data_IF_079953930152
#
_entry.id   IF_079953930152
#
_cell.length_a   1.000
_cell.length_b   1.000
_cell.length_c   1.000
_cell.angle_alpha   90.00
_cell.angle_beta   90.00
_cell.angle_gamma   90.00
#
_symmetry.space_group_name_H-M   'P 1'
#
loop_
_entity.id
_entity.type
_entity.pdbx_description
1 polymer ?
#
# COMPACT_ATOMS: atom_id res chain seq x y z
N UNK A 1 6.83 30.71 -12.00
CA UNK A 1 5.72 30.14 -12.68
C UNK A 1 6.45 28.87 -13.05
N UNK A 2 7.22 28.74 -13.60
CA UNK A 2 7.93 27.56 -14.62
C UNK A 2 8.46 26.24 -13.86
N UNK A 3 9.00 26.21 -12.55
CA UNK A 3 9.60 25.63 -11.67
C UNK A 3 8.44 24.40 -11.05
N UNK A 4 7.10 24.49 -10.43
CA UNK A 4 6.13 23.67 -10.44
C UNK A 4 5.87 22.65 -11.47
N UNK A 5 5.56 23.24 -12.47
CA UNK A 5 5.28 22.64 -13.75
C UNK A 5 6.60 21.31 -14.32
N UNK A 6 7.96 21.74 -13.65
CA UNK A 6 9.03 20.81 -14.02
C UNK A 6 9.13 19.79 -12.97
N UNK A 7 8.30 20.16 -11.38
CA UNK A 7 8.33 19.19 -10.35
C UNK A 7 6.95 17.90 -11.04
N UNK A 8 6.33 18.49 -11.90
CA UNK A 8 4.96 17.95 -11.75
C UNK A 8 5.58 16.04 -12.97
N UNK A 9 6.14 16.96 -13.90
CA UNK A 9 6.93 15.85 -14.73
C UNK A 9 7.98 15.20 -14.35
N UNK A 10 8.24 15.49 -12.61
CA UNK A 10 9.63 14.30 -11.96
C UNK A 10 9.00 13.37 -11.69
N UNK A 11 7.76 13.79 -11.08
CA UNK A 11 7.21 12.88 -10.07
C UNK A 11 6.55 11.51 -10.91
N UNK A 12 5.86 12.09 -12.42
CA UNK A 12 5.23 11.61 -13.50
C UNK A 12 5.99 10.60 -14.15
N UNK A 13 7.71 11.02 -14.14
CA UNK A 13 8.29 10.19 -15.08
C UNK A 13 8.89 9.09 -14.54
N UNK A 14 9.03 9.17 -13.05
CA UNK A 14 9.62 7.88 -11.74
C UNK A 14 8.62 7.00 -12.23
N UNK A 15 7.50 7.30 -12.48
CA UNK A 15 6.39 5.35 -12.56
C UNK A 15 6.81 4.87 -13.28
N UNK A 16 7.90 5.08 -14.21
CA UNK A 16 8.24 4.08 -14.96
C UNK A 16 9.70 3.61 -14.95
N UNK A 17 10.28 3.84 -13.73
CA UNK A 17 11.18 3.49 -12.88
C UNK A 17 10.72 2.62 -11.49
N UNK A 18 9.64 2.43 -11.39
CA UNK A 18 8.91 1.86 -10.06
C UNK A 18 8.23 0.69 -10.21
N UNK A 19 7.83 0.23 -11.60
CA UNK A 19 7.34 -1.01 -12.18
C UNK A 19 8.22 -2.45 -11.05
N UNK A 20 9.35 -2.31 -10.80
CA UNK A 20 10.15 -3.29 -9.95
C UNK A 20 10.16 -3.23 -8.85
N UNK A 21 9.62 -2.14 -8.32
CA UNK A 21 9.19 -1.72 -7.08
C UNK A 21 7.72 -2.28 -6.16
N UNK A 22 6.92 -2.34 -7.03
CA UNK A 22 5.95 -3.40 -6.97
C UNK A 22 5.17 -4.61 -7.07
N UNK A 23 6.43 -5.41 -7.41
CA UNK A 23 6.67 -6.83 -8.09
C UNK A 23 4.89 -7.23 -8.87
N UNK A 24 4.57 -6.28 -9.43
CA UNK A 24 3.17 -6.55 -10.00
C UNK A 24 3.11 -7.87 -10.78
N UNK A 25 4.04 -7.86 -11.93
CA UNK A 25 4.39 -9.30 -12.70
C UNK A 25 4.20 -10.25 -11.58
N UNK A 26 4.75 -10.57 -10.51
CA UNK A 26 5.22 -11.56 -9.83
C UNK A 26 3.74 -11.86 -8.79
N UNK A 27 3.12 -10.46 -8.57
CA UNK A 27 1.72 -10.70 -8.26
C UNK A 27 0.43 -11.42 -9.31
N UNK A 28 0.71 -10.44 -10.24
CA UNK A 28 -0.21 -11.42 -11.53
C UNK A 28 0.02 -13.48 -12.20
N UNK A 29 1.22 -13.42 -11.98
CA UNK A 29 2.06 -14.98 -12.13
C UNK A 29 1.11 -15.37 -10.78
N UNK A 30 1.62 -15.43 -9.28
CA UNK A 30 1.08 -15.49 -8.43
C UNK A 30 -1.07 -15.64 -8.29
N UNK A 31 -1.66 -14.73 -9.35
CA UNK A 31 -2.81 -14.69 -8.83
C UNK A 31 -3.11 -15.96 -10.47
N UNK A 32 -1.74 -16.32 -11.29
CA UNK A 32 -2.69 -17.57 -12.60
C UNK A 32 -2.31 -18.51 -11.80
N UNK A 33 -1.35 -18.40 -10.86
CA UNK A 33 -1.15 -20.17 -10.29
C UNK A 33 -2.14 -20.67 -8.88
N UNK A 34 -2.62 -19.60 -8.68
CA UNK A 34 -3.72 -19.37 -7.73
C UNK A 34 -4.86 -20.27 -8.16
N UNK A 35 -5.32 -19.17 -9.29
CA UNK A 35 -6.62 -19.83 -10.56
C UNK A 35 -6.26 -20.65 -10.84
N UNK A 36 -5.77 -21.66 -11.20
CA UNK A 36 -5.25 -22.99 -11.74
C UNK A 36 -5.16 -24.11 -10.65
N UNK A 37 -5.13 -23.37 -9.47
CA UNK A 37 -5.17 -24.33 -8.51
C UNK A 37 -6.73 -24.62 -7.99
N UNK A 38 -7.63 -23.15 -8.27
CA UNK A 38 -8.94 -23.28 -8.09
C UNK A 38 -9.92 -24.05 -9.05
N UNK A 39 -9.29 -24.35 -9.97
CA UNK A 39 -9.80 -25.12 -11.22
C UNK A 39 -10.09 -26.54 -11.18
N UNK A 40 -9.10 -27.65 -10.27
CA UNK A 40 -9.06 -28.94 -10.13
C UNK A 40 -10.64 -29.29 -9.09
N UNK A 41 -10.98 -29.92 -9.98
CA UNK A 41 -12.26 -31.06 -8.90
C UNK A 41 -12.09 -30.88 -7.82
N UNK A 42 -10.67 -31.70 -7.55
CA UNK A 42 -10.21 -32.16 -6.25
C UNK A 42 -9.93 -30.91 -4.99
N UNK A 43 -10.02 -29.70 -5.25
CA UNK A 43 -9.65 -28.65 -4.76
C UNK A 43 -10.63 -28.29 -3.62
N UNK A 44 -11.83 -28.40 -3.64
CA UNK A 44 -12.91 -28.44 -2.42
C UNK A 44 -13.01 -29.49 -1.71
N UNK A 45 -12.21 -30.62 -2.00
CA UNK A 45 -12.20 -32.14 -0.97
C UNK A 45 -11.11 -31.91 -0.01
N UNK A 46 -10.06 -30.36 0.52
CA UNK A 46 -9.86 -29.85 1.46
C UNK A 46 -10.65 -28.08 1.72
N UNK A 47 -11.66 -27.91 2.40
CA UNK A 47 -12.02 -26.83 2.56
C UNK A 47 -11.33 -25.80 3.51
N UNK A 48 -10.04 -25.92 4.47
CA UNK A 48 -9.26 -25.24 5.65
C UNK A 48 -8.03 -25.02 3.67
N UNK A 49 -7.38 -25.49 3.40
CA UNK A 49 -6.57 -25.18 2.22
C UNK A 49 -7.56 -24.57 0.68
N UNK A 50 -8.69 -24.55 0.53
CA UNK A 50 -9.48 -23.95 -0.30
C UNK A 50 -9.35 -22.24 -0.10
N UNK A 51 -9.76 -22.46 1.37
CA UNK A 51 -9.79 -21.16 1.94
C UNK A 51 -9.06 -20.48 2.46
N UNK A 52 -7.89 -20.87 2.09
CA UNK A 52 -6.70 -20.24 2.17
C UNK A 52 -5.89 -19.82 1.04
N UNK A 53 -6.04 -20.63 0.14
CA UNK A 53 -5.91 -20.34 -1.31
C UNK A 53 -6.86 -19.17 -1.98
N UNK A 54 -7.82 -19.36 -1.60
CA UNK A 54 -8.72 -17.97 -2.00
C UNK A 54 -8.74 -16.93 -1.57
N UNK A 55 -8.54 -16.71 -0.23
CA UNK A 55 -8.18 -15.77 0.74
C UNK A 55 -6.64 -15.27 -0.07
N UNK A 56 -5.64 -15.43 -0.46
CA UNK A 56 -4.32 -15.11 -0.77
C UNK A 56 -4.54 -14.53 -2.08
N UNK A 57 -5.30 -15.53 -2.91
CA UNK A 57 -5.94 -15.12 -4.55
C UNK A 57 -6.67 -14.01 -3.96
N UNK A 58 -7.62 -13.41 -3.37
CA UNK A 58 -8.18 -12.24 -3.18
C UNK A 58 -7.43 -11.08 -2.71
N UNK A 59 -6.45 -11.37 -2.25
CA UNK A 59 -5.35 -10.26 -1.62
C UNK A 59 -4.71 -10.03 -2.77
N UNK A 60 -3.89 -10.69 -3.28
CA UNK A 60 -3.15 -10.61 -4.46
C UNK A 60 -4.33 -9.99 -5.58
N UNK A 61 -5.53 -10.19 -6.04
CA UNK A 61 -5.96 -9.65 -7.11
C UNK A 61 -6.57 -8.01 -6.61
N UNK A 62 -7.00 -7.89 -4.76
CA UNK A 62 -6.92 -6.66 -4.44
C UNK A 62 -5.89 -5.74 -5.16
N UNK A 63 -5.02 -6.09 -4.74
CA UNK A 63 -3.70 -5.32 -4.72
C UNK A 63 -3.45 -5.12 -5.75
N UNK A 64 -3.88 -5.82 -7.17
CA UNK A 64 -2.96 -5.58 -8.37
C UNK A 64 -4.41 -4.50 -9.18
N UNK A 65 -5.79 -4.82 -8.66
CA UNK A 65 -6.44 -3.98 -9.01
C UNK A 65 -6.59 -2.82 -8.37
N UNK A 66 -5.54 -2.83 -7.41
CA UNK A 66 -5.47 -0.95 -6.80
C UNK A 66 -4.46 -0.47 -8.04
N UNK A 67 -3.56 -1.41 -7.59
CA UNK A 67 -2.79 -0.53 -8.70
C UNK A 67 -2.66 -0.32 -10.35
N UNK A 68 -3.48 -1.48 -10.51
CA UNK A 68 -4.15 -0.83 -12.20
C UNK A 68 -5.39 0.39 -12.24
N UNK A 69 -5.66 0.58 -11.21
CA UNK A 69 -6.98 1.69 -11.08
C UNK A 69 -5.30 2.95 -11.47
N UNK A 70 -4.70 3.13 -10.03
CA UNK A 70 -3.77 4.26 -9.87
C UNK A 70 -3.19 4.49 -10.82
N UNK A 71 -2.52 3.48 -11.79
CA UNK A 71 -2.10 3.76 -13.08
C UNK A 71 -2.76 4.02 -14.14
N UNK A 72 -3.65 3.79 -14.26
CA UNK A 72 -5.25 4.24 -15.09
C UNK A 72 -4.98 5.78 -14.84
N UNK A 73 -5.49 6.19 -13.39
CA UNK A 73 -5.92 7.47 -13.65
C UNK A 73 -4.74 8.14 -13.67
N UNK A 74 -3.21 8.02 -13.51
CA UNK A 74 -2.57 8.39 -13.49
C UNK A 74 -1.91 8.94 -14.91
N UNK A 75 -1.94 7.79 -15.29
CA UNK A 75 -2.19 7.79 -17.11
C UNK A 75 -3.00 8.98 -17.94
N UNK A 76 -4.48 8.62 -17.59
CA UNK A 76 -5.41 10.01 -17.76
C UNK A 76 -5.08 11.04 -18.00
N UNK A 77 -4.44 11.71 -16.11
CA UNK A 77 -4.04 12.55 -15.86
C UNK A 77 -3.04 13.30 -16.72
N UNK A 78 -1.80 12.52 -17.30
CA UNK A 78 -0.95 12.72 -17.58
C UNK A 78 -1.32 12.99 -19.37
N UNK A 79 -2.08 12.50 -19.65
CA UNK A 79 -2.51 12.83 -21.14
C UNK A 79 -3.62 14.09 -20.94
N UNK A 80 -4.54 14.55 -20.22
CA UNK A 80 -4.72 15.49 -19.92
C UNK A 80 -3.94 17.00 -19.61
N UNK A 81 -2.87 16.44 -19.10
CA UNK A 81 -1.85 17.79 -19.00
C UNK A 81 -1.14 18.00 -19.94
N UNK A 82 -0.68 17.07 -20.71
CA UNK A 82 -0.14 17.28 -22.37
C UNK A 82 -1.36 18.32 -23.21
N UNK A 83 -2.89 17.93 -23.38
CA UNK A 83 -3.76 18.75 -24.23
C UNK A 83 -3.87 19.75 -23.81
N UNK A 84 -3.81 20.37 -22.18
CA UNK A 84 -4.16 21.32 -22.04
C UNK A 84 -2.70 22.26 -21.96
N UNK A 85 -1.76 21.92 -21.93
CA UNK A 85 -0.18 22.08 -22.58
C UNK A 85 -0.40 23.10 -23.86
N UNK A 86 -0.67 21.77 -24.61
CA UNK A 86 -0.99 22.37 -26.26
C UNK A 86 -2.22 23.62 -26.30
N UNK A 87 -3.20 23.52 -25.64
CA UNK A 87 -4.15 24.57 -25.85
C UNK A 87 -3.53 25.86 -25.04
N UNK A 88 -2.45 25.86 -24.46
CA UNK A 88 -2.22 27.03 -23.15
C UNK A 88 -3.15 27.43 -22.59
N UNK A 89 -3.91 26.47 -21.72
CA UNK A 89 -4.73 26.51 -20.99
C UNK A 89 -5.08 26.98 -19.62
N UNK A 90 -4.40 28.11 -18.88
CA UNK A 90 -3.54 28.27 -17.63
C UNK A 90 -4.60 28.14 -16.77
N UNK A 91 -6.33 28.00 -16.74
CA UNK A 91 -7.52 27.64 -15.54
C UNK A 91 -6.87 26.76 -14.94
N UNK A 92 -6.25 25.72 -15.88
CA UNK A 92 -6.00 24.01 -14.96
C UNK A 92 -5.22 23.72 -13.87
N UNK A 93 -4.46 24.99 -13.56
CA UNK A 93 -3.45 24.95 -12.64
C UNK A 93 -3.59 24.81 -11.09
N UNK A 94 -4.95 25.19 -10.63
CA UNK A 94 -5.36 24.10 -9.44
C UNK A 94 -6.24 22.93 -9.19
N UNK A 95 -6.99 22.68 -10.01
CA UNK A 95 -7.34 21.31 -10.35
C UNK A 95 -6.12 20.28 -10.42
N UNK A 96 -5.02 20.59 -11.25
CA UNK A 96 -3.56 20.19 -11.61
C UNK A 96 -3.08 19.61 -9.83
N UNK A 97 -3.06 20.73 -9.11
CA UNK A 97 -2.42 20.21 -7.73
C UNK A 97 -3.35 19.39 -7.00
N UNK A 98 -4.64 19.92 -6.77
CA UNK A 98 -5.12 18.42 -6.11
C UNK A 98 -5.26 17.19 -6.63
N UNK A 99 -5.05 16.88 -8.01
CA UNK A 99 -4.90 15.43 -8.55
C UNK A 99 -3.97 15.11 -8.42
N UNK A 100 -2.60 15.39 -8.41
CA UNK A 100 -1.12 15.62 -8.29
C UNK A 100 -1.25 15.05 -6.43
N UNK A 101 -1.49 16.09 -5.84
CA UNK A 101 -1.46 15.21 -4.49
C UNK A 101 -2.65 14.32 -4.03
N UNK A 102 -3.24 13.94 -4.56
CA UNK A 102 -4.48 12.81 -4.31
C UNK A 102 -3.72 11.62 -4.94
N UNK A 103 -3.15 11.82 -6.24
CA UNK A 103 -2.35 10.80 -6.92
C UNK A 103 -0.63 10.58 -5.87
N UNK A 104 -0.34 11.36 -5.31
CA UNK A 104 1.26 11.08 -4.49
C UNK A 104 0.35 10.13 -3.21
N UNK A 105 -0.73 10.70 -2.29
CA UNK A 105 -1.08 9.90 -1.44
C UNK A 105 -1.56 9.21 -1.80
N UNK A 106 -2.02 8.34 -3.09
CA UNK A 106 -2.55 7.08 -3.56
C UNK A 106 -1.20 5.64 -3.53
N UNK A 107 -0.09 6.77 -4.60
CA UNK A 107 1.35 6.13 -4.51
C UNK A 107 2.08 5.79 -3.07
N UNK A 108 1.88 6.50 -2.24
CA UNK A 108 2.13 5.93 -0.96
C UNK A 108 1.58 5.11 -0.32
N UNK A 109 0.46 5.16 -0.16
CA UNK A 109 -0.29 4.31 0.34
C UNK A 109 -0.22 2.70 -0.34
N UNK A 110 0.20 2.67 -1.53
CA UNK A 110 0.67 1.28 -2.06
C UNK A 110 2.03 1.06 -1.79
N UNK A 111 3.10 1.90 -1.85
CA UNK A 111 4.13 1.91 -1.38
C UNK A 111 4.23 1.50 0.03
N UNK A 112 3.57 1.76 1.25
CA UNK A 112 3.35 1.13 2.39
C UNK A 112 2.79 -0.23 2.38
N UNK A 113 1.99 -0.64 1.26
CA UNK A 113 1.39 -1.44 1.28
C UNK A 113 2.83 -2.96 1.34
N UNK A 114 3.23 -2.75 -0.23
CA UNK A 114 4.27 -3.13 -0.71
C UNK A 114 5.18 -3.91 0.65
N UNK A 115 5.92 -2.53 1.28
CA UNK A 115 6.91 -2.99 2.39
C UNK A 115 6.15 -3.72 3.39
N UNK A 116 5.10 -3.85 3.73
CA UNK A 116 4.16 -4.23 4.40
C UNK A 116 3.64 -5.98 4.08
N UNK A 117 4.62 -6.77 3.13
CA UNK A 117 4.10 -7.76 2.23
C UNK A 117 5.04 -9.18 2.49
N UNK A 118 5.56 -8.99 3.80
CA UNK A 118 6.37 -10.01 4.88
C UNK A 118 5.26 -10.86 5.12
N UNK A 119 5.68 -12.15 5.18
CA UNK A 119 5.00 -13.55 4.95
C UNK A 119 4.22 -13.07 6.10
N UNK A 120 4.63 -12.80 7.67
CA UNK A 120 3.53 -12.44 9.10
C UNK A 120 3.59 -10.75 9.27
N UNK A 121 3.28 -10.34 8.07
CA UNK A 121 2.95 -8.90 8.27
C UNK A 121 1.35 -8.94 8.52
N UNK A 122 0.84 -9.48 7.46
CA UNK A 122 -0.72 -9.67 7.85
C UNK A 122 -1.13 -10.37 9.31
N UNK A 123 -0.10 -11.15 10.10
CA UNK A 123 -0.37 -11.68 11.36
C UNK A 123 -0.64 -10.43 12.58
N UNK A 124 -1.42 -11.16 13.68
CA UNK A 124 -1.65 -10.50 14.76
C UNK A 124 0.23 -10.15 15.53
N UNK A 125 0.65 -9.03 16.02
CA UNK A 125 1.86 -9.19 16.72
C UNK A 125 1.96 -9.09 18.29
N UNK A 126 2.68 -9.67 18.77
CA UNK A 126 3.06 -9.87 20.34
C UNK A 126 4.21 -8.42 20.88
N UNK A 127 3.83 -8.03 21.60
CA UNK A 127 4.73 -7.02 22.07
C UNK A 127 4.83 -7.10 23.50
N UNK A 128 6.15 -7.22 23.65
CA UNK A 128 6.85 -7.20 25.15
C UNK A 128 7.80 -6.20 25.40
N UNK A 129 7.92 -5.32 26.17
CA UNK A 129 8.46 -4.53 26.78
C UNK A 129 9.07 -4.72 27.98
N UNK A 130 10.41 -5.33 27.45
CA UNK A 130 11.41 -5.26 29.32
C UNK A 130 12.12 -3.97 29.23
N UNK A 131 12.13 -3.37 31.07
CA UNK A 131 12.78 -2.89 31.55
C UNK A 131 14.55 -2.94 31.58
N UNK A 132 14.83 -2.33 30.70
CA UNK A 132 16.43 -2.27 31.13
C UNK A 132 17.28 -2.27 32.17
N UNK A 133 18.84 -2.23 32.16
CA UNK A 133 19.07 -2.13 33.58
C UNK A 133 18.88 -0.24 33.95
N UNK A 134 18.51 -0.17 35.23
CA UNK A 134 17.85 1.26 35.66
C UNK A 134 16.59 1.54 36.88
N UNK A 135 16.58 0.29 37.47
CA UNK A 135 15.81 0.24 38.34
C UNK A 135 14.11 0.75 38.31
N UNK A 136 14.02 1.68 39.43
CA UNK A 136 12.58 2.17 38.91
C UNK A 136 12.38 3.35 37.74
N UNK A 137 13.62 4.01 37.05
CA UNK A 137 13.27 4.90 36.40
C UNK A 137 13.23 4.47 34.88
N UNK A 138 13.76 3.21 34.73
CA UNK A 138 13.95 2.52 33.44
C UNK A 138 12.46 1.52 33.71
N UNK A 139 11.90 0.86 34.76
CA UNK A 139 10.15 0.47 35.29
C UNK A 139 9.28 1.98 34.22
N UNK A 140 8.98 2.85 34.73
CA UNK A 140 8.62 3.82 34.74
C UNK A 140 8.67 4.19 32.88
N UNK A 141 9.77 4.57 32.31
CA UNK A 141 9.64 4.21 31.21
C UNK A 141 9.19 3.27 30.14
N UNK A 142 9.22 1.92 30.60
CA UNK A 142 8.85 0.64 30.43
C UNK A 142 6.80 0.79 30.31
N UNK A 143 6.66 1.41 31.52
CA UNK A 143 5.25 1.81 31.53
C UNK A 143 4.79 3.29 30.87
N UNK A 144 5.52 3.90 30.53
CA UNK A 144 5.77 4.79 29.66
C UNK A 144 5.47 4.31 28.14
N UNK A 145 6.10 3.37 27.72
CA UNK A 145 5.93 2.92 25.88
C UNK A 145 4.93 2.03 26.04
N UNK A 146 4.38 1.04 27.19
CA UNK A 146 3.16 0.29 27.29
C UNK A 146 2.15 0.95 27.34
N UNK A 147 2.13 2.36 27.94
CA UNK A 147 1.00 3.38 27.46
C UNK A 147 0.51 3.79 26.14
N UNK A 148 1.81 4.10 25.34
CA UNK A 148 1.63 5.06 24.74
C UNK A 148 1.72 4.05 23.37
N UNK A 149 2.14 2.43 23.46
CA UNK A 149 1.25 1.58 21.97
C UNK A 149 0.17 1.25 22.26
N UNK A 150 -0.34 1.24 23.59
CA UNK A 150 -1.75 1.03 23.95
C UNK A 150 -2.87 1.75 23.44
N UNK A 151 -2.55 3.17 23.73
CA UNK A 151 -3.27 4.35 22.95
C UNK A 151 -3.41 4.02 21.38
N UNK A 152 -2.10 4.22 21.25
CA UNK A 152 -1.69 4.20 19.42
C UNK A 152 -2.51 2.91 18.64
N UNK A 153 -2.94 1.84 19.66
CA UNK A 153 -3.17 0.67 18.78
C UNK A 153 -4.89 0.82 19.34
N UNK A 154 -5.40 1.20 20.20
CA UNK A 154 -6.62 1.92 20.01
C UNK A 154 -6.70 2.78 18.83
N UNK A 155 -6.50 3.73 19.05
CA UNK A 155 -6.55 4.85 17.45
C UNK A 155 -6.56 4.49 15.96
N UNK A 156 -5.85 3.16 15.88
CA UNK A 156 -5.65 2.22 14.91
C UNK A 156 -6.71 1.21 14.82
N UNK A 157 -7.67 1.32 15.55
CA UNK A 157 -9.00 0.49 15.60
C UNK A 157 -8.21 -0.75 16.17
N UNK A 158 -7.02 -1.27 16.28
CA UNK A 158 -6.72 -2.40 17.17
C UNK A 158 -7.33 -2.99 18.18
N UNK A 159 -7.50 -4.48 18.22
CA UNK A 159 -8.10 -5.09 19.37
C UNK A 159 -6.84 -5.87 19.82
N UNK A 160 -7.07 -5.16 21.11
CA UNK A 160 -5.98 -5.43 22.21
C UNK A 160 -6.00 -6.46 23.32
N UNK A 161 -5.21 -7.29 23.47
CA UNK A 161 -5.01 -8.33 24.26
C UNK A 161 -3.95 -8.14 25.13
N UNK A 162 -4.53 -8.14 26.76
CA UNK A 162 -3.29 -8.16 27.77
C UNK A 162 -3.14 -9.45 28.50
#
# INVERSE_FOLDING_TARGET
MNHKRKDCRRSIVAWNSYGGIFDVDERKDKIYDLEKISTDPAFWNDQKGANKVLKELSEHKSWTEGYEKLHSRAKAYRDELEIAEELGDESFGEELTATIASIEQDISAIEFRNMLSGKDDAGNALITIHAGAGGTEAQDWAEMLYRMYMRWAERKGFKIYT
#
